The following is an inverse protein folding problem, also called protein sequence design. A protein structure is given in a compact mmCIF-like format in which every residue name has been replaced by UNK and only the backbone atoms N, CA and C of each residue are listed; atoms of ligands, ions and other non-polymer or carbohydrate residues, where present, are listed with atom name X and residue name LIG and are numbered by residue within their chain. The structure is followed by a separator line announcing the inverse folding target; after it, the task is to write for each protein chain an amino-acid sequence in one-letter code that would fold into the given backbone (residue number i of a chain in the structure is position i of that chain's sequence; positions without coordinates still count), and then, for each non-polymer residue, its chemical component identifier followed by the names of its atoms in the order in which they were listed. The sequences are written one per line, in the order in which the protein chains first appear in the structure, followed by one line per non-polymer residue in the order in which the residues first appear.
data_IF_471000954777
#
_entry.id   IF_471000954777
#
_cell.length_a   1.000
_cell.length_b   1.000
_cell.length_c   1.000
_cell.angle_alpha   90.00
_cell.angle_beta   90.00
_cell.angle_gamma   90.00
#
_symmetry.space_group_name_H-M   'P 1'
#
loop_
_entity.id
_entity.type
_entity.pdbx_description
1 polymer ?
#
# COMPACT_ATOMS: atom_id res chain seq x y z
N UNK A 1 -7.78 9.29 -10.58
CA UNK A 1 -6.71 9.25 -9.92
C UNK A 1 -5.68 8.84 -10.35
N UNK A 2 -4.19 9.51 -10.63
CA UNK A 2 -3.01 9.00 -11.41
C UNK A 2 -2.26 8.96 -10.70
N UNK A 3 -1.65 7.60 -10.95
CA UNK A 3 -0.49 6.67 -9.90
C UNK A 3 0.86 6.54 -11.17
N UNK A 4 1.55 6.86 -10.62
CA UNK A 4 2.77 6.32 -11.08
C UNK A 4 4.29 6.07 -10.23
N UNK A 5 5.13 4.92 -10.72
CA UNK A 5 6.18 4.84 -10.47
C UNK A 5 7.42 5.46 -11.52
N UNK A 6 8.55 6.06 -10.79
CA UNK A 6 9.79 6.25 -11.35
C UNK A 6 11.07 6.46 -10.38
N UNK A 7 11.77 5.63 -11.61
CA UNK A 7 12.97 5.52 -11.44
C UNK A 7 13.91 6.79 -11.42
N UNK A 8 14.10 7.04 -10.13
CA UNK A 8 15.11 8.63 -11.05
C UNK A 8 16.45 8.72 -10.56
N UNK A 9 17.20 8.22 -11.39
CA UNK A 9 18.63 7.81 -11.52
C UNK A 9 19.36 8.40 -10.20
N UNK A 10 19.84 8.23 -9.10
CA UNK A 10 20.43 8.30 -8.36
C UNK A 10 20.07 9.86 -7.69
N UNK A 11 18.79 9.66 -6.93
CA UNK A 11 18.02 11.19 -6.41
C UNK A 11 18.70 11.09 -5.21
N UNK A 12 18.93 12.61 -5.18
CA UNK A 12 19.58 13.36 -4.31
C UNK A 12 20.29 14.22 -4.29
N UNK A 13 21.52 15.06 -3.45
CA UNK A 13 21.81 16.65 -3.31
C UNK A 13 21.98 17.05 -4.56
N UNK A 14 23.28 16.42 -5.86
CA UNK A 14 23.30 16.56 -6.81
C UNK A 14 22.39 17.05 -7.56
N UNK A 15 21.39 16.61 -7.90
CA UNK A 15 20.13 16.33 -8.50
C UNK A 15 19.75 17.74 -8.39
N UNK A 16 18.90 17.59 -7.32
CA UNK A 16 17.95 19.06 -6.86
C UNK A 16 18.93 20.50 -6.54
N UNK A 17 20.24 20.39 -6.50
CA UNK A 17 21.00 21.51 -6.44
C UNK A 17 21.19 22.03 -8.12
N UNK A 18 20.61 21.65 -9.34
CA UNK A 18 20.60 21.80 -10.19
C UNK A 18 18.99 22.59 -10.67
N UNK A 19 18.87 23.41 -10.59
CA UNK A 19 17.58 24.11 -10.48
C UNK A 19 16.54 24.01 -11.87
N UNK A 20 16.91 23.63 -12.83
CA UNK A 20 16.38 22.98 -13.83
C UNK A 20 15.93 21.79 -14.21
N UNK A 21 16.86 20.78 -13.24
CA UNK A 21 16.24 19.63 -13.06
C UNK A 21 15.46 19.63 -11.95
N UNK A 22 15.66 20.35 -11.11
CA UNK A 22 14.52 20.59 -9.76
C UNK A 22 13.18 20.87 -10.51
N UNK A 23 12.96 21.71 -11.29
CA UNK A 23 11.69 22.34 -11.88
C UNK A 23 11.18 21.35 -12.71
N UNK A 24 11.97 20.57 -13.99
CA UNK A 24 11.61 19.23 -14.51
C UNK A 24 11.11 18.19 -13.15
N UNK A 25 11.44 17.92 -12.43
CA UNK A 25 10.85 16.60 -11.56
C UNK A 25 9.70 17.42 -10.99
N UNK A 26 9.74 18.76 -10.76
CA UNK A 26 8.41 19.30 -9.86
C UNK A 26 7.42 19.08 -10.98
N UNK A 27 7.35 19.74 -12.14
CA UNK A 27 6.60 19.32 -13.13
C UNK A 27 6.07 17.81 -13.90
N UNK A 28 7.17 17.02 -13.63
CA UNK A 28 6.91 15.38 -14.04
C UNK A 28 5.60 14.88 -12.73
N UNK A 29 6.58 15.21 -11.60
CA UNK A 29 5.63 14.56 -10.22
C UNK A 29 4.48 15.07 -9.93
N UNK A 30 3.96 16.66 -10.33
CA UNK A 30 3.19 17.12 -10.28
C UNK A 30 1.73 16.77 -10.95
N UNK A 31 1.92 15.86 -11.70
CA UNK A 31 0.82 15.14 -12.75
C UNK A 31 0.37 14.38 -12.35
N UNK A 32 0.97 13.76 -10.74
CA UNK A 32 0.17 12.78 -10.21
C UNK A 32 0.01 12.84 -8.72
N UNK A 33 -1.74 11.98 -8.66
CA UNK A 33 -1.90 11.72 -7.44
C UNK A 33 -1.22 11.05 -6.37
N UNK A 34 -0.45 9.74 -6.58
CA UNK A 34 0.46 9.29 -5.94
C UNK A 34 1.23 9.30 -7.01
N UNK A 35 2.87 9.18 -6.78
CA UNK A 35 3.66 8.66 -7.13
C UNK A 35 4.67 8.24 -6.14
N UNK A 36 5.04 6.95 -6.52
CA UNK A 36 6.21 6.55 -5.80
C UNK A 36 7.76 7.13 -6.79
N UNK A 37 8.66 7.03 -5.95
CA UNK A 37 10.20 7.73 -6.30
C UNK A 37 11.42 6.30 -5.95
N UNK A 38 11.95 5.74 -6.51
CA UNK A 38 12.84 4.74 -6.39
C UNK A 38 14.04 5.82 -6.64
N UNK A 39 15.47 4.84 -6.21
CA UNK A 39 16.43 4.83 -6.07
C UNK A 39 17.10 6.67 -5.16
N UNK A 40 16.83 6.88 -3.90
CA UNK A 40 16.73 7.38 -3.50
C UNK A 40 17.85 7.36 -2.86
N UNK A 41 18.97 8.40 -3.02
CA UNK A 41 20.30 7.74 -2.23
C UNK A 41 21.12 8.48 -1.19
N UNK A 42 20.01 10.30 -0.94
CA UNK A 42 20.64 10.98 0.16
C UNK A 42 20.38 10.56 1.40
N UNK A 43 21.49 10.20 2.44
CA UNK A 43 21.43 10.35 3.79
C UNK A 43 20.89 11.16 4.84
N UNK A 44 21.00 12.45 3.72
CA UNK A 44 20.76 13.86 5.19
C UNK A 44 18.96 14.32 5.03
N UNK A 45 18.74 13.71 3.83
CA UNK A 45 17.42 14.37 3.98
C UNK A 45 17.30 15.48 3.10
N UNK A 46 18.15 16.35 2.79
CA UNK A 46 18.10 17.82 2.34
C UNK A 46 17.71 17.64 0.76
N UNK A 47 17.86 16.48 0.21
CA UNK A 47 17.55 16.46 -1.12
C UNK A 47 15.78 16.60 -1.40
N UNK A 48 15.22 15.71 -0.49
CA UNK A 48 13.83 15.45 0.07
C UNK A 48 12.88 16.42 0.08
N UNK A 49 13.98 17.69 1.14
CA UNK A 49 13.41 18.79 1.41
C UNK A 49 13.27 19.77 0.58
N UNK A 50 14.31 19.51 -0.32
CA UNK A 50 14.23 20.36 -1.21
C UNK A 50 13.23 20.66 -2.51
N UNK A 51 12.84 18.72 -2.66
CA UNK A 51 11.96 18.80 -3.65
C UNK A 51 10.31 19.09 -2.75
N UNK A 52 10.27 18.71 -1.81
CA UNK A 52 9.02 18.74 -1.18
C UNK A 52 8.58 20.63 -1.45
N UNK A 53 9.92 21.22 -0.76
CA UNK A 53 9.65 22.78 -1.13
C UNK A 53 9.19 23.41 -2.07
N UNK A 54 9.74 22.94 -3.60
CA UNK A 54 9.34 22.97 -4.55
C UNK A 54 8.10 22.45 -5.33
N UNK A 55 7.70 21.73 -4.68
CA UNK A 55 6.44 20.92 -5.06
C UNK A 55 5.14 21.97 -4.59
N UNK A 56 5.61 22.30 -3.06
CA UNK A 56 4.41 23.20 -2.01
C UNK A 56 4.65 23.96 -2.50
N UNK A 57 5.69 24.85 -2.70
CA UNK A 57 5.72 26.51 -3.54
C UNK A 57 4.49 26.78 -4.56
N UNK A 58 4.32 26.05 -5.26
CA UNK A 58 3.76 26.02 -6.79
C UNK A 58 2.41 25.93 -6.43
N UNK A 59 2.04 24.65 -5.07
CA UNK A 59 0.61 24.51 -4.97
C UNK A 59 0.05 24.85 -3.93
N UNK A 60 -1.15 26.04 -3.56
CA UNK A 60 -1.45 26.11 -2.53
C UNK A 60 -2.54 25.67 -2.31
N UNK A 61 -3.31 24.74 -2.83
CA UNK A 61 -4.64 23.82 -2.36
C UNK A 61 -4.31 22.61 -1.62
N UNK A 62 -3.40 22.03 -2.62
CA UNK A 62 -3.41 20.64 -2.17
C UNK A 62 -1.72 20.39 -2.03
N UNK A 63 -1.78 20.16 -0.94
CA UNK A 63 -0.20 20.21 -0.61
C UNK A 63 0.24 18.17 -0.88
N UNK A 64 1.32 17.66 -0.88
CA UNK A 64 1.62 16.80 -0.89
C UNK A 64 1.55 15.74 0.55
N UNK A 65 1.50 15.02 0.51
CA UNK A 65 2.20 14.20 1.68
C UNK A 65 3.11 13.33 1.77
N UNK A 66 4.15 13.30 2.20
CA UNK A 66 5.23 12.12 1.95
C UNK A 66 5.69 11.03 2.82
N UNK A 67 5.86 9.94 2.03
CA UNK A 67 6.34 8.54 3.18
C UNK A 67 7.22 8.27 2.43
N UNK A 68 8.16 8.11 3.54
CA UNK A 68 10.01 7.69 2.92
C UNK A 68 10.37 5.76 3.46
N UNK A 69 10.81 4.97 2.72
CA UNK A 69 11.28 4.21 3.95
C UNK A 69 12.77 4.10 4.22
N UNK A 70 12.75 2.99 5.41
CA UNK A 70 14.11 3.32 5.75
C UNK A 70 15.33 2.98 4.09
N UNK A 71 16.63 3.32 5.08
CA UNK A 71 17.48 2.77 3.88
C UNK A 71 17.36 1.41 3.46
N UNK A 72 17.35 0.89 2.30
CA UNK A 72 17.60 -0.46 2.07
C UNK A 72 18.74 -0.31 1.14
N UNK A 73 19.42 -1.95 0.92
CA UNK A 73 20.62 -2.69 0.29
C UNK A 73 21.03 -3.58 1.13
N UNK A 74 21.89 -4.31 0.08
CA UNK A 74 22.71 -5.53 1.00
C UNK A 74 24.34 -5.08 0.93
N UNK A 75 24.53 -4.09 0.58
CA UNK A 75 25.98 -3.64 0.49
C UNK A 75 26.07 -2.37 1.03
N UNK A 76 27.06 -1.38 1.57
CA UNK A 76 27.39 -0.04 1.48
C UNK A 76 25.93 1.06 0.70
N UNK A 77 25.55 0.68 -0.63
CA UNK A 77 25.16 1.85 -1.40
C UNK A 77 23.77 1.31 -1.17
N UNK A 78 22.71 2.02 -0.65
CA UNK A 78 21.49 1.72 0.19
C UNK A 78 20.86 2.98 -0.80
N UNK A 79 19.48 2.58 -0.71
CA UNK A 79 18.63 3.35 -1.54
C UNK A 79 17.43 3.34 -0.53
N UNK A 80 16.14 4.46 -1.23
CA UNK A 80 14.76 4.40 -0.02
C UNK A 80 14.26 4.54 -1.02
N UNK A 81 12.91 3.91 -1.01
CA UNK A 81 11.68 4.41 -1.44
C UNK A 81 10.53 5.17 -1.52
N UNK A 82 10.32 6.10 -2.07
CA UNK A 82 9.74 7.56 -1.39
C UNK A 82 8.13 7.77 -2.16
N UNK A 83 7.51 7.75 -1.38
CA UNK A 83 5.60 8.12 -1.91
C UNK A 83 5.51 9.45 -1.76
N UNK A 84 5.04 9.94 -2.96
CA UNK A 84 4.32 11.21 -2.47
C UNK A 84 2.98 11.20 -3.05
N UNK A 85 1.94 11.69 -2.03
CA UNK A 85 0.03 11.80 -2.70
C UNK A 85 -0.12 12.68 -1.86
N UNK A 86 -1.20 13.05 -2.74
CA UNK A 86 -2.03 14.54 -2.44
C UNK A 86 -3.89 13.43 -3.15
N UNK A 87 -4.54 13.14 -2.32
CA UNK A 87 -5.46 11.88 -2.25
C UNK A 87 -6.86 12.99 -2.49
N UNK A 88 -7.38 12.86 -3.92
CA UNK A 88 -8.62 13.84 -3.89
C UNK A 88 -9.40 12.26 -4.40
N UNK A 89 -10.48 11.76 -3.38
CA UNK A 89 -11.69 11.22 -4.16
C UNK A 89 -11.87 10.20 -4.83
N UNK A 90 -11.45 8.73 -4.77
CA UNK A 90 -11.41 7.52 -5.87
C UNK A 90 -12.55 6.64 -5.16
N UNK A 91 -12.53 6.06 -6.23
CA UNK A 91 -13.82 4.61 -5.95
C UNK A 91 -12.93 3.56 -4.62
N UNK A 92 -11.63 3.06 -4.94
CA UNK A 92 -11.09 2.46 -3.67
C UNK A 92 -10.96 3.13 -2.58
N UNK A 93 -11.86 2.30 -1.90
CA UNK A 93 -11.20 2.65 -0.34
C UNK A 93 -10.25 2.59 0.09
N UNK A 94 -9.69 1.35 -0.41
CA UNK A 94 -8.40 0.92 0.40
C UNK A 94 -7.52 0.56 -1.01
N UNK A 95 -6.47 0.73 -0.64
CA UNK A 95 -5.53 0.42 -1.60
C UNK A 95 -3.97 0.02 -1.14
N UNK A 96 -3.57 -1.12 -1.56
CA UNK A 96 -1.82 -1.10 -1.28
C UNK A 96 -1.35 -1.59 -2.10
N UNK A 97 -0.10 -0.44 -2.14
CA UNK A 97 1.11 -0.54 -3.05
C UNK A 97 2.33 -0.90 -2.63
N UNK A 98 3.00 -2.05 -3.47
CA UNK A 98 3.67 -2.79 -3.13
C UNK A 98 5.23 -2.25 -4.28
N UNK A 99 6.16 -1.06 -3.78
CA UNK A 99 7.27 -0.59 -4.64
C UNK A 99 8.11 -1.51 -4.60
N UNK A 100 9.01 -1.44 -5.75
CA UNK A 100 10.13 -2.60 -6.57
C UNK A 100 11.00 -1.77 -7.18
N UNK A 101 12.49 -2.32 -6.74
CA UNK A 101 13.44 -1.81 -7.44
C UNK A 101 14.38 -2.89 -7.50
N UNK A 102 14.31 -3.90 -8.72
CA UNK A 102 15.26 -5.43 -8.56
C UNK A 102 16.38 -5.05 -8.45
N UNK A 103 17.14 -5.61 -8.62
CA UNK A 103 18.52 -5.81 -8.73
C UNK A 103 18.81 -6.59 -10.30
N UNK A 104 19.26 -6.06 -11.06
CA UNK A 104 19.48 -6.36 -11.98
C UNK A 104 20.05 -7.76 -12.68
N UNK A 105 20.91 -8.31 -11.68
CA UNK A 105 21.35 -9.74 -12.29
C UNK A 105 20.75 -10.48 -11.03
N UNK A 106 19.80 -10.33 -10.28
CA UNK A 106 18.68 -11.48 -9.12
C UNK A 106 17.07 -10.98 -10.13
N UNK A 107 17.00 -10.34 -10.97
CA UNK A 107 15.54 -9.99 -11.04
C UNK A 107 14.85 -10.85 -11.12
N UNK A 108 14.73 -12.34 -12.10
CA UNK A 108 14.06 -13.56 -12.14
C UNK A 108 14.02 -13.91 -10.92
N UNK A 109 14.90 -13.96 -9.79
CA UNK A 109 14.37 -14.68 -8.48
C UNK A 109 13.71 -13.56 -7.48
N UNK A 110 14.45 -12.14 -7.61
CA UNK A 110 12.96 -10.96 -7.05
C UNK A 110 12.10 -11.15 -7.60
N UNK A 111 11.58 -10.90 -8.34
CA UNK A 111 10.22 -10.99 -9.31
C UNK A 111 9.49 -12.21 -8.85
N UNK A 112 10.57 -13.47 -8.94
CA UNK A 112 9.12 -14.53 -8.09
C UNK A 112 9.06 -14.52 -6.73
N UNK A 113 10.12 -13.78 -6.08
CA UNK A 113 9.95 -13.97 -4.97
C UNK A 113 8.48 -13.37 -4.11
N UNK A 114 8.13 -12.05 -4.90
CA UNK A 114 7.37 -11.15 -5.08
C UNK A 114 5.88 -11.49 -4.84
N UNK A 115 5.80 -12.75 -5.06
CA UNK A 115 4.28 -13.67 -5.08
C UNK A 115 3.76 -13.48 -3.97
N UNK A 116 5.07 -14.04 -2.82
CA UNK A 116 5.64 -14.75 -1.73
C UNK A 116 5.00 -13.24 -0.26
N UNK A 117 5.86 -12.27 -1.19
CA UNK A 117 5.41 -11.05 -0.46
C UNK A 117 3.82 -10.59 -0.81
N UNK A 118 3.09 -10.72 -1.65
CA UNK A 118 2.22 -10.42 -1.64
C UNK A 118 1.17 -11.62 -0.88
N UNK A 119 1.57 -12.85 -0.93
CA UNK A 119 0.71 -13.27 -0.46
C UNK A 119 0.64 -13.64 1.25
N UNK A 120 1.90 -12.46 1.44
CA UNK A 120 1.96 -12.41 3.21
C UNK A 120 1.15 -11.04 3.17
N UNK A 121 1.10 -9.87 2.14
CA UNK A 121 0.29 -8.59 2.42
C UNK A 121 -1.30 -8.56 2.02
N UNK A 122 -1.43 -9.59 1.29
CA UNK A 122 -3.15 -9.98 1.22
C UNK A 122 -3.43 -10.29 2.13
N UNK A 123 -2.57 -11.70 3.07
CA UNK A 123 -3.19 -12.14 4.27
C UNK A 123 -2.96 -11.34 5.43
N UNK A 124 -2.21 -10.60 5.49
CA UNK A 124 -2.07 -9.34 6.61
C UNK A 124 -3.00 -8.84 6.34
N UNK A 125 -3.53 -7.70 5.28
CA UNK A 125 -4.36 -6.61 5.30
C UNK A 125 -5.77 -7.35 5.18
N UNK A 126 -5.92 -8.36 4.67
CA UNK A 126 -7.37 -9.03 4.15
C UNK A 126 -7.63 -8.20 2.68
N UNK A 127 -7.16 -7.76 1.74
CA UNK A 127 -7.49 -6.98 1.05
C UNK A 127 -7.00 -7.55 -0.31
N UNK A 128 -7.47 -7.68 -1.72
CA UNK A 128 -7.05 -7.91 -2.87
C UNK A 128 -6.55 -6.81 -3.55
N UNK A 129 -6.72 -5.41 -3.19
CA UNK A 129 -6.91 -4.36 -3.63
C UNK A 129 -5.23 -3.86 -3.82
N UNK A 130 -4.22 -5.04 -4.63
CA UNK A 130 -2.88 -4.44 -4.70
C UNK A 130 -2.34 -3.89 -5.63
N UNK A 131 -1.84 -3.15 -5.90
CA UNK A 131 -0.46 -2.61 -6.93
C UNK A 131 0.86 -2.89 -6.76
N UNK A 132 1.23 -3.13 -7.31
CA UNK A 132 3.02 -3.61 -7.83
C UNK A 132 3.53 -2.77 -8.90
N UNK A 133 4.37 -2.16 -8.12
CA UNK A 133 4.96 -1.12 -9.45
C UNK A 133 6.36 -0.57 -9.16
N UNK A 134 7.30 -0.31 -10.05
CA UNK A 134 8.42 0.04 -10.09
C UNK A 134 9.48 -0.32 -11.17
N UNK A 135 10.75 -0.23 -11.14
CA UNK A 135 11.62 -0.74 -11.96
C UNK A 135 12.03 -2.32 -11.76
N UNK A 136 11.11 -3.20 -12.36
CA UNK A 136 11.25 -4.42 -11.94
C UNK A 136 12.37 -5.10 -12.99
N UNK A 137 13.45 -4.07 -13.83
CA UNK A 137 14.32 -4.74 -15.03
C UNK A 137 13.97 -5.83 -15.84
N UNK A 138 13.06 -6.03 -15.94
CA UNK A 138 12.36 -7.04 -16.45
C UNK A 138 11.94 -7.49 -17.90
N UNK A 139 13.62 -6.87 -18.59
CA UNK A 139 13.01 -7.51 -20.03
C UNK A 139 15.01 -7.14 -20.63
N UNK A 140 14.97 -7.25 -21.58
CA UNK A 140 16.50 -6.87 -22.63
C UNK A 140 17.51 -8.14 -21.62
N UNK A 141 18.99 -7.76 -21.50
CA UNK A 141 19.91 -8.86 -20.83
C UNK A 141 19.72 -9.33 -19.58
N UNK A 142 18.57 -8.68 -18.83
CA UNK A 142 18.56 -9.16 -17.30
C UNK A 142 17.45 -10.12 -17.10
N UNK A 143 16.41 -10.25 -18.05
CA UNK A 143 15.27 -11.29 -17.84
C UNK A 143 14.80 -11.55 -19.59
N UNK A 144 14.83 -12.84 -19.72
CA UNK A 144 14.72 -13.51 -20.72
C UNK A 144 13.15 -14.00 -20.66
N UNK A 145 12.76 -13.77 -21.96
CA UNK A 145 10.95 -14.35 -22.23
C UNK A 145 10.61 -15.37 -21.93
N UNK A 146 11.82 -16.02 -21.65
CA UNK A 146 11.53 -17.55 -21.49
C UNK A 146 11.29 -17.72 -19.99
N UNK A 147 11.97 -17.07 -18.93
CA UNK A 147 12.57 -17.05 -18.10
C UNK A 147 10.93 -16.17 -17.10
N UNK A 148 11.03 -14.93 -17.80
CA UNK A 148 9.57 -14.08 -17.50
C UNK A 148 8.25 -15.29 -17.33
N UNK A 149 8.58 -15.78 -18.00
CA UNK A 149 6.79 -16.85 -18.23
C UNK A 149 7.01 -17.84 -17.12
N UNK A 150 7.73 -17.78 -16.78
CA UNK A 150 8.21 -18.75 -15.45
C UNK A 150 8.04 -18.24 -14.08
N UNK A 151 8.05 -17.13 -13.70
CA UNK A 151 7.60 -15.99 -12.48
C UNK A 151 6.27 -16.19 -12.41
N UNK A 152 6.25 -16.11 -10.76
CA UNK A 152 4.91 -16.71 -10.32
C UNK A 152 3.93 -15.90 -10.25
N UNK A 153 3.98 -14.31 -10.75
CA UNK A 153 3.50 -13.22 -10.70
C UNK A 153 3.17 -12.72 -11.96
N UNK A 154 3.68 -13.59 -13.11
CA UNK A 154 3.66 -13.29 -14.64
C UNK A 154 2.82 -14.46 -15.09
N UNK A 155 2.69 -15.55 -14.29
CA UNK A 155 1.91 -16.84 -14.95
C UNK A 155 0.87 -17.34 -14.27
N UNK A 156 0.65 -16.46 -13.45
CA UNK A 156 -0.68 -16.31 -12.34
C UNK A 156 -1.48 -15.41 -13.29
N UNK A 157 -3.06 -15.64 -13.81
CA UNK A 157 -3.60 -15.01 -14.43
C UNK A 157 -4.19 -13.86 -13.59
N UNK A 158 -4.44 -13.76 -12.46
CA UNK A 158 -4.69 -12.77 -11.86
C UNK A 158 -4.00 -11.86 -11.24
N UNK A 159 -2.69 -11.95 -11.95
CA UNK A 159 -1.37 -10.59 -12.05
C UNK A 159 -2.27 -10.23 -13.18
N UNK A 160 -2.84 -8.54 -13.11
CA UNK A 160 -2.88 -8.15 -14.95
C UNK A 160 -1.39 -6.91 -14.87
N UNK A 161 -0.16 -7.56 -15.73
CA UNK A 161 0.33 -6.60 -16.39
C UNK A 161 -0.11 -5.24 -17.08
N UNK A 162 -0.39 -4.36 -16.73
CA UNK A 162 -0.67 -2.98 -17.30
C UNK A 162 0.13 -2.49 -18.48
N UNK A 163 1.54 -2.77 -17.54
CA UNK A 163 2.70 -2.08 -19.03
C UNK A 163 2.77 -3.53 -19.78
N UNK A 164 2.54 -4.00 -21.24
CA UNK A 164 3.13 -4.69 -21.91
C UNK A 164 4.76 -5.12 -22.12
N UNK A 165 4.98 -5.73 -22.73
CA UNK A 165 6.68 -6.51 -23.11
C UNK A 165 7.67 -5.75 -24.05
N UNK A 166 6.59 -4.91 -24.65
CA UNK A 166 7.43 -4.44 -25.98
C UNK A 166 7.08 -2.73 -25.89
N UNK A 167 7.01 -2.43 -24.47
CA UNK A 167 6.84 -1.10 -24.46
C UNK A 167 8.58 -0.28 -23.60
N UNK A 168 8.58 0.52 -24.41
CA UNK A 168 10.16 1.05 -24.21
C UNK A 168 9.74 2.54 -22.65
N UNK A 169 10.48 1.68 -21.65
CA UNK A 169 10.13 2.79 -20.45
C UNK A 169 12.15 3.43 -20.27
N UNK A 170 12.32 3.24 -21.21
CA UNK A 170 13.71 4.18 -20.84
C UNK A 170 13.93 5.22 -21.44
N UNK A 171 14.80 6.76 -21.30
CA UNK A 171 15.34 7.42 -21.93
C UNK A 171 16.51 7.56 -22.93
N UNK A 172 16.92 6.63 -22.73
CA UNK A 172 17.94 5.97 -24.14
C UNK A 172 17.52 5.82 -25.08
N UNK A 173 18.55 6.73 -26.51
CA UNK A 173 17.91 6.46 -27.28
C UNK A 173 18.94 5.23 -27.83
N UNK A 174 19.15 4.42 -27.40
CA UNK A 174 20.16 2.97 -27.32
C UNK A 174 19.53 1.66 -27.20
N UNK A 175 18.30 1.68 -26.75
CA UNK A 175 17.63 0.51 -26.79
C UNK A 175 15.92 1.14 -26.41
N UNK A 176 15.32 -0.32 -26.43
CA UNK A 176 13.68 0.07 -26.05
C UNK A 176 13.35 -0.86 -24.88
N UNK A 177 13.74 -1.02 -23.88
CA UNK A 177 13.73 -2.33 -22.98
C UNK A 177 12.57 -1.76 -21.71
N UNK A 178 11.54 -2.56 -21.87
CA UNK A 178 10.72 -2.49 -20.67
C UNK A 178 10.55 -2.56 -19.09
N UNK A 179 11.60 -2.03 -18.71
CA UNK A 179 12.26 -2.40 -17.07
C UNK A 179 11.02 -2.45 -16.10
N UNK A 180 10.41 -0.38 -16.49
CA UNK A 180 9.28 -0.43 -15.44
C UNK A 180 8.23 -0.96 -15.60
N UNK A 181 7.65 -1.59 -14.09
CA UNK A 181 5.90 -2.06 -14.75
C UNK A 181 4.70 -1.45 -13.52
N UNK A 182 3.59 -1.63 -14.31
CA UNK A 182 2.37 -1.53 -13.35
C UNK A 182 1.69 -2.82 -13.32
N UNK A 183 1.54 -3.71 -12.36
CA UNK A 183 0.95 -4.82 -11.81
C UNK A 183 -0.01 -5.07 -10.90
N UNK A 184 -1.29 -4.76 -11.42
CA UNK A 184 -2.55 -5.16 -10.42
C UNK A 184 -3.43 -6.68 -10.24
N UNK A 185 -3.78 -6.71 -9.19
CA UNK A 185 -4.35 -7.97 -8.72
C UNK A 185 -6.02 -8.04 -8.14
N UNK A 186 -6.30 -9.18 -9.27
CA UNK A 186 -7.87 -9.67 -9.34
C UNK A 186 -8.40 -8.37 -10.77
N UNK A 187 -9.65 -9.38 -10.93
CA UNK A 187 -10.36 -8.50 -12.00
C UNK A 187 -11.08 -7.23 -11.45
N UNK A 188 -11.23 -6.99 -10.07
CA UNK A 188 -11.88 -5.75 -9.81
C UNK A 188 -11.27 -4.29 -9.38
N UNK A 189 -9.47 -4.46 -9.16
CA UNK A 189 -9.00 -3.71 -9.80
C UNK A 189 -8.27 -3.50 -11.29
N UNK A 190 -8.81 -4.42 -12.11
CA UNK A 190 -8.26 -4.11 -13.36
C UNK A 190 -9.98 -3.31 -13.89
N UNK A 191 -10.38 -3.41 -12.87
CA UNK A 191 -12.25 -2.42 -14.22
C UNK A 191 -11.87 -1.35 -13.30
N UNK A 192 -11.10 -1.36 -12.25
CA UNK A 192 -11.13 0.02 -11.63
C UNK A 192 -9.73 0.98 -12.38
N UNK A 193 -8.98 0.22 -13.36
CA UNK A 193 -8.45 1.25 -14.35
C UNK A 193 -9.28 1.54 -15.48
N UNK A 194 -8.83 2.71 -15.97
CA UNK A 194 -9.10 3.41 -17.29
C UNK A 194 -8.55 2.68 -18.17
N UNK A 195 -9.04 2.03 -19.33
CA UNK A 195 -8.64 1.38 -20.47
C UNK A 195 -7.63 1.95 -20.94
N UNK A 196 -6.24 1.26 -21.40
CA UNK A 196 -5.49 2.26 -22.21
C UNK A 196 -4.61 3.26 -21.62
N UNK A 197 -4.92 3.39 -19.84
CA UNK A 197 -4.25 4.73 -19.43
C UNK A 197 -3.07 4.38 -19.10
N UNK A 198 -2.41 2.96 -18.88
CA UNK A 198 -1.01 2.51 -18.49
C UNK A 198 -0.40 2.54 -19.18
N UNK A 199 0.81 3.78 -19.24
CA UNK A 199 1.70 3.44 -20.14
C UNK A 199 3.36 4.29 -19.63
N UNK A 200 4.15 4.40 -20.09
CA UNK A 200 5.28 5.49 -19.88
C UNK A 200 4.83 6.90 -20.08
N UNK A 201 5.59 7.76 -19.32
CA UNK A 201 5.06 9.13 -19.40
C UNK A 201 6.96 9.37 -20.49
N UNK A 202 7.05 9.67 -21.46
CA UNK A 202 8.14 10.29 -22.15
C UNK A 202 8.05 11.95 -22.13
N UNK A 203 8.99 12.06 -21.16
CA UNK A 203 8.84 13.84 -19.99
C UNK A 203 9.84 13.96 -21.12
N UNK A 204 11.30 13.77 -21.92
CA UNK A 204 11.57 13.99 -23.30
C UNK A 204 11.29 14.64 -24.45
N UNK A 205 9.90 14.11 -25.12
CA UNK A 205 9.18 14.33 -25.77
C UNK A 205 8.05 15.38 -25.59
N UNK A 206 7.66 15.29 -24.24
CA UNK A 206 6.49 16.03 -23.56
C UNK A 206 7.08 17.65 -23.43
N UNK A 207 8.48 17.80 -23.07
CA UNK A 207 9.12 18.88 -22.59
C UNK A 207 10.32 19.21 -23.64
N UNK A 208 10.21 18.57 -24.99
CA UNK A 208 11.45 19.04 -25.80
C UNK A 208 13.07 19.00 -25.40
N UNK A 209 13.36 17.90 -24.88
CA UNK A 209 14.11 17.65 -24.26
C UNK A 209 15.07 16.89 -25.23
N UNK A 210 16.18 17.57 -24.81
CA UNK A 210 17.50 16.83 -25.68
C UNK A 210 17.66 15.37 -25.13
N UNK A 211 18.95 14.15 -25.43
CA UNK A 211 18.95 13.17 -25.09
C UNK A 211 19.58 13.31 -23.53
N UNK A 212 20.73 14.87 -23.65
CA UNK A 212 21.72 15.16 -22.47
C UNK A 212 20.71 15.27 -21.83
N UNK A 213 19.65 16.45 -21.99
CA UNK A 213 18.65 16.81 -20.66
C UNK A 213 17.80 15.90 -20.05
N UNK A 214 17.63 14.72 -21.08
CA UNK A 214 17.01 13.99 -20.57
C UNK A 214 17.81 13.09 -19.63
N UNK A 215 18.69 12.28 -19.75
CA UNK A 215 19.58 11.90 -18.94
C UNK A 215 20.00 12.29 -18.13
N UNK A 216 19.74 13.79 -17.56
CA UNK A 216 20.65 14.58 -16.81
C UNK A 216 19.13 14.51 -15.31
N UNK A 217 18.03 14.41 -16.29
CA UNK A 217 16.33 13.89 -15.15
C UNK A 217 16.52 12.85 -14.30
N UNK A 218 16.55 11.34 -15.29
CA UNK A 218 16.64 10.33 -15.29
C UNK A 218 17.12 9.35 -17.00
N UNK A 219 17.83 8.09 -16.68
CA UNK A 219 17.49 7.03 -17.81
C UNK A 219 16.21 5.79 -17.40
N UNK A 220 15.47 6.33 -16.92
CA UNK A 220 14.00 5.78 -16.99
C UNK A 220 13.08 6.73 -17.27
N UNK A 221 11.84 6.46 -17.82
CA UNK A 221 10.59 7.33 -17.80
C UNK A 221 9.67 6.50 -16.97
N UNK A 222 8.56 7.92 -16.47
CA UNK A 222 7.78 7.14 -15.02
C UNK A 222 6.70 6.32 -16.12
N UNK A 223 6.65 5.34 -15.29
CA UNK A 223 4.97 4.33 -15.56
C UNK A 223 4.43 5.26 -14.75
N UNK A 224 2.94 5.21 -15.86
CA UNK A 224 2.02 5.73 -15.29
C UNK A 224 0.42 5.20 -15.57
N UNK A 225 -0.42 5.23 -14.67
CA UNK A 225 -2.09 3.92 -15.01
C UNK A 225 -2.82 5.46 -14.08
N UNK A 226 -3.78 5.34 -14.53
CA UNK A 226 -5.36 5.93 -14.35
C UNK A 226 -6.29 5.49 -13.36
N UNK A 227 -6.74 5.48 -12.32
CA UNK A 227 -7.84 4.77 -12.18
C UNK A 227 -8.95 5.57 -12.23
N UNK A 228 -10.32 5.04 -12.42
CA UNK A 228 -11.70 5.44 -12.51
C UNK A 228 -11.59 6.45 -11.14
N UNK A 229 -12.16 7.43 -11.35
CA UNK A 229 -12.92 7.81 -9.83
C UNK A 229 -14.30 8.48 -9.79
N UNK A 230 -14.80 8.71 -8.27
CA UNK A 230 -16.15 8.80 -8.17
C UNK A 230 -16.52 10.16 -8.07
N UNK A 231 -16.00 11.19 -8.93
CA UNK A 231 -16.35 12.55 -9.35
C UNK A 231 -17.24 12.94 -10.49
N UNK A 232 -18.92 13.27 -9.97
CA UNK A 232 -19.68 14.05 -10.66
C UNK A 232 -19.08 15.03 -11.64
N UNK A 233 -19.67 15.26 -12.76
CA UNK A 233 -18.90 16.20 -13.89
C UNK A 233 -19.55 16.92 -13.26
N UNK A 234 -19.17 18.54 -13.48
CA UNK A 234 -19.93 19.93 -13.38
C UNK A 234 -20.80 19.62 -14.70
N UNK A 235 -22.11 19.71 -14.76
CA UNK A 235 -22.89 20.46 -16.23
C UNK A 235 -22.44 22.51 -16.08
N UNK A 236 -21.78 22.42 -17.63
CA UNK A 236 -21.82 23.75 -18.38
C UNK A 236 -23.04 24.52 -17.97
N UNK A 237 -22.57 25.83 -17.30
CA UNK A 237 -23.44 26.39 -17.37
C UNK A 237 -24.41 26.58 -18.56
N UNK A 238 -25.66 26.28 -18.95
CA UNK A 238 -26.51 26.51 -19.81
C UNK A 238 -27.95 27.02 -18.66
N UNK A 239 -27.70 28.43 -18.78
CA UNK A 239 -29.08 28.96 -17.76
C UNK A 239 -30.62 28.18 -17.74
N UNK A 240 -31.34 27.81 -17.15
CA UNK A 240 -32.47 28.12 -16.81
C UNK A 240 -33.15 27.82 -15.58
N UNK A 241 -33.21 28.66 -14.46
CA UNK A 241 -34.04 27.87 -13.04
C UNK A 241 -35.08 27.07 -13.55
N UNK A 242 -34.94 25.79 -12.84
CA UNK A 242 -36.38 25.27 -12.33
C UNK A 242 -35.90 24.39 -11.26
N UNK A 243 -36.59 24.04 -10.11
CA UNK A 243 -36.01 22.82 -8.80
C UNK A 243 -36.20 21.70 -9.65
N UNK A 244 -35.22 21.31 -10.00
CA UNK A 244 -35.33 19.64 -10.52
C UNK A 244 -34.58 18.91 -9.32
N UNK A 245 -35.07 17.82 -8.90
CA UNK A 245 -34.97 16.61 -7.85
C UNK A 245 -33.41 16.10 -8.70
N UNK A 246 -32.42 15.55 -7.68
CA UNK A 246 -31.07 15.45 -8.43
C UNK A 246 -30.84 13.85 -8.84
N UNK A 247 -31.32 14.33 -9.85
CA UNK A 247 -31.48 12.63 -10.81
C UNK A 247 -30.18 11.87 -11.35
N UNK A 248 -30.00 11.21 -10.19
CA UNK A 248 -28.78 10.25 -10.48
C UNK A 248 -28.45 10.05 -12.13
N UNK A 249 -27.60 10.37 -12.83
CA UNK A 249 -27.74 10.54 -14.10
C UNK A 249 -26.42 9.03 -13.95
N UNK A 250 -27.14 7.86 -14.68
CA UNK A 250 -25.99 6.29 -14.39
C UNK A 250 -24.56 6.38 -15.26
N UNK A 251 -24.04 6.90 -14.56
CA UNK A 251 -22.57 6.48 -15.02
C UNK A 251 -22.10 5.04 -15.09
N UNK A 252 -21.88 3.99 -16.36
CA UNK A 252 -21.93 2.93 -16.35
C UNK A 252 -22.49 1.43 -15.75
N UNK A 253 -23.09 0.91 -16.08
CA UNK A 253 -24.32 -0.69 -15.81
C UNK A 253 -22.80 -1.57 -15.15
N UNK A 254 -21.68 -1.46 -15.48
CA UNK A 254 -20.78 -2.41 -15.06
C UNK A 254 -19.98 -1.79 -13.68
N UNK A 255 -20.49 -0.55 -13.70
CA UNK A 255 -20.25 -0.10 -12.25
C UNK A 255 -20.73 0.14 -11.02
N UNK A 256 -22.31 -0.37 -11.43
CA UNK A 256 -23.59 -0.54 -10.85
C UNK A 256 -23.64 -2.16 -10.59
N UNK A 257 -23.25 -2.88 -11.20
CA UNK A 257 -22.86 -3.97 -11.19
C UNK A 257 -21.59 -4.65 -9.94
N UNK A 258 -20.42 -3.99 -10.62
CA UNK A 258 -19.29 -4.08 -9.34
C UNK A 258 -19.76 -3.82 -8.03
N UNK A 259 -20.38 -2.61 -8.05
CA UNK A 259 -21.31 -1.93 -6.69
C UNK A 259 -21.88 -3.17 -6.31
N UNK A 260 -22.74 -3.91 -6.86
CA UNK A 260 -23.69 -4.66 -6.27
C UNK A 260 -23.33 -6.19 -5.77
N UNK A 261 -21.94 -6.12 -6.41
CA UNK A 261 -21.15 -7.65 -6.64
C UNK A 261 -20.02 -7.71 -5.34
N UNK A 262 -19.47 -6.49 -5.17
CA UNK A 262 -19.04 -6.00 -3.79
C UNK A 262 -19.66 -6.06 -2.61
N UNK A 263 -21.37 -5.67 -2.37
CA UNK A 263 -22.18 -5.91 -1.46
C UNK A 263 -22.25 -7.09 -1.39
N UNK A 264 -23.00 -8.03 -2.30
CA UNK A 264 -22.75 -9.47 -2.19
C UNK A 264 -21.25 -10.12 -1.65
N UNK A 265 -20.25 -10.02 -2.02
CA UNK A 265 -19.44 -10.36 -1.48
C UNK A 265 -19.25 -9.91 0.11
N UNK A 266 -19.27 -8.84 0.39
CA UNK A 266 -19.58 -8.51 2.26
C UNK A 266 -20.20 -9.02 2.88
N UNK A 267 -21.42 -9.09 2.33
CA UNK A 267 -22.69 -10.13 2.78
C UNK A 267 -22.14 -11.54 2.84
N UNK A 268 -21.48 -12.15 1.62
CA UNK A 268 -21.27 -13.86 2.09
C UNK A 268 -20.05 -13.71 2.99
N UNK A 269 -18.94 -12.84 3.31
CA UNK A 269 -17.01 -12.97 3.68
C UNK A 269 -18.76 -12.86 5.49
N UNK A 270 -19.37 -11.58 5.85
CA UNK A 270 -20.06 -11.92 6.87
C UNK A 270 -21.01 -12.91 7.77
N UNK A 271 -21.29 -13.51 6.38
CA UNK A 271 -21.97 -15.29 6.32
C UNK A 271 -20.76 -15.89 7.08
N UNK A 272 -19.83 -15.85 6.53
CA UNK A 272 -18.65 -16.57 6.46
C UNK A 272 -18.44 -16.80 8.60
N UNK A 273 -17.61 -15.35 8.44
CA UNK A 273 -17.61 -15.02 9.79
C UNK A 273 -18.06 -15.39 10.72
N UNK A 274 -19.61 -14.91 10.83
CA UNK A 274 -20.50 -15.58 11.69
C UNK A 274 -20.69 -17.27 12.03
N UNK A 275 -20.94 -17.61 10.62
CA UNK A 275 -20.57 -19.43 10.87
C UNK A 275 -19.03 -19.86 11.28
N UNK A 276 -17.86 -18.88 11.18
CA UNK A 276 -16.66 -19.73 11.53
C UNK A 276 -16.82 -18.85 13.49
N UNK A 277 -17.63 -17.89 13.49
CA UNK A 277 -17.83 -17.60 15.18
C UNK A 277 -18.51 -18.30 15.65
N UNK A 278 -19.59 -19.02 15.12
CA UNK A 278 -20.72 -19.90 15.57
C UNK A 278 -20.03 -21.29 15.96
N UNK A 279 -18.93 -22.16 15.00
CA UNK A 279 -18.63 -23.12 15.40
C UNK A 279 -17.39 -23.07 16.57
N UNK A 280 -16.37 -21.69 16.22
CA UNK A 280 -16.08 -21.66 17.54
C UNK A 280 -16.38 -21.19 19.04
N UNK A 281 -18.05 -20.34 19.10
CA UNK A 281 -18.93 -21.23 20.47
C UNK A 281 -19.27 -22.10 20.54
N UNK A 282 -19.54 -23.39 19.62
CA UNK A 282 -20.01 -24.68 19.85
C UNK A 282 -18.67 -25.30 20.27
N UNK A 283 -17.54 -25.13 20.03
CA UNK A 283 -16.39 -25.51 20.15
C UNK A 283 -15.80 -25.31 21.87
N UNK A 284 -16.18 -23.97 22.46
CA UNK A 284 -16.15 -23.51 23.51
C UNK A 284 -17.12 -24.47 24.78
N UNK A 285 -17.92 -24.65 23.89
CA UNK A 285 -19.47 -24.93 24.67
C UNK A 285 -19.30 -26.56 24.86
N UNK A 286 -18.46 -27.44 23.90
CA UNK A 286 -18.08 -28.75 23.99
C UNK A 286 -17.24 -28.54 24.90
N UNK A 287 -15.82 -28.14 25.17
CA UNK A 287 -15.20 -27.96 25.99
C UNK A 287 -15.30 -27.98 27.45
N UNK A 288 -16.33 -26.77 27.93
CA UNK A 288 -16.93 -26.72 29.01
C UNK A 288 -18.34 -27.49 29.35
N UNK A 289 -17.71 -28.67 29.64
CA UNK A 289 -18.14 -29.75 30.20
C UNK A 289 -18.80 -29.37 32.01
N UNK A 290 -19.23 -28.49 32.23
CA UNK A 290 -20.17 -28.21 33.67
C UNK A 290 -21.48 -28.69 32.71
N UNK A 291 -22.29 -30.09 33.13
CA UNK A 291 -23.31 -30.47 32.77
C UNK A 291 -24.36 -29.63 33.32
N UNK A 292 -25.15 -28.90 33.17
CA UNK A 292 -26.05 -28.24 33.58
C UNK A 292 -27.61 -28.77 32.42
N UNK A 293 -28.78 -29.78 33.13
CA UNK A 293 -29.73 -30.24 32.35
C UNK A 293 -30.23 -29.09 31.82
N UNK A 294 -30.69 -29.15 30.22
CA UNK A 294 -31.32 -28.77 29.93
C UNK A 294 -32.70 -29.09 30.08
N UNK A 295 -33.97 -28.49 31.27
CA UNK A 295 -35.37 -28.39 31.08
C UNK A 295 -35.97 -27.27 30.89
N UNK A 296 -36.88 -27.53 29.76
CA UNK A 296 -37.82 -26.85 29.13
C UNK A 296 -38.04 -25.04 29.13
N UNK A 297 -37.65 -24.42 28.60
CA UNK A 297 -38.56 -23.35 28.06
C UNK A 297 -38.38 -23.00 26.31
N UNK A 298 -39.79 -23.26 25.95
CA UNK A 298 -40.04 -22.87 24.50
C UNK A 298 -39.33 -21.37 23.84
N UNK A 299 -38.89 -21.20 22.67
CA UNK A 299 -38.61 -20.08 22.01
C UNK A 299 -39.12 -19.44 21.47
N UNK A 300 -39.62 -18.08 21.50
CA UNK A 300 -40.64 -17.75 20.99
C UNK A 300 -39.61 -16.75 19.70
N UNK A 301 -39.39 -16.77 18.58
CA UNK A 301 -39.03 -15.94 17.67
C UNK A 301 -39.91 -14.47 17.59
N UNK A 302 -39.49 -13.30 17.86
CA UNK A 302 -40.00 -12.09 17.28
C UNK A 302 -38.71 -11.17 16.67
N UNK A 303 -38.84 -10.51 16.11
CA UNK A 303 -38.27 -10.00 14.73
C UNK A 303 -37.78 -8.47 15.47
N UNK A 304 -36.73 -8.15 16.12
CA UNK A 304 -36.15 -6.81 16.48
C UNK A 304 -35.09 -6.74 17.11
N UNK A 305 -34.05 -6.22 16.73
CA UNK A 305 -33.00 -5.74 17.41
C UNK A 305 -32.34 -6.92 18.13
N UNK A 306 -30.52 -6.87 17.52
CA UNK A 306 -30.18 -8.41 18.13
C UNK A 306 -29.24 -7.37 19.56
N UNK A 307 -29.85 -8.08 20.56
CA UNK A 307 -29.15 -7.50 22.10
C UNK A 307 -29.23 -9.18 22.84
N UNK A 308 -28.02 -9.87 22.70
CA UNK A 308 -27.76 -10.95 23.35
C UNK A 308 -26.89 -10.22 24.68
N UNK A 309 -27.56 -10.40 25.63
CA UNK A 309 -26.76 -10.32 26.70
C UNK A 309 -26.72 -12.24 27.71
N UNK A 310 -25.51 -12.56 27.43
CA UNK A 310 -24.86 -13.79 27.67
C UNK A 310 -24.38 -14.46 29.39
N UNK A 311 -25.23 -13.57 30.42
CA UNK A 311 -24.55 -13.45 32.00
C UNK A 311 -24.48 -15.03 31.90
N UNK A 312 -23.14 -15.43 32.00
CA UNK A 312 -22.22 -16.45 32.15
C UNK A 312 -21.94 -15.63 33.91
N UNK A 313 -22.35 -16.66 35.04
CA UNK A 313 -21.50 -16.88 36.27
C UNK A 313 -21.30 -17.69 37.06
N UNK A 314 -19.44 -16.89 37.15
CA UNK A 314 -18.28 -17.78 38.26
C UNK A 314 -17.78 -17.00 38.91
N UNK A 315 -18.14 -16.69 40.03
CA UNK A 315 -17.34 -16.34 41.64
C UNK A 315 -16.75 -14.62 41.38
N UNK A 316 -17.79 -14.13 42.34
CA UNK A 316 -17.48 -12.68 42.82
C UNK A 316 -16.68 -11.85 42.12
N UNK A 317 -17.28 -10.72 40.86
CA UNK A 317 -16.97 -9.50 41.27
C UNK A 317 -18.20 -8.95 40.41
N UNK A 318 -18.94 -7.71 40.97
CA UNK A 318 -19.74 -6.90 40.33
C UNK A 318 -18.79 -5.95 39.15
N UNK A 319 -19.21 -5.50 38.06
CA UNK A 319 -19.34 -4.79 37.35
C UNK A 319 -20.43 -4.56 36.38
N UNK A 320 -20.79 -3.57 36.02
CA UNK A 320 -21.94 -3.28 35.43
C UNK A 320 -21.06 -1.87 34.13
N UNK A 321 -21.32 -2.10 33.25
CA UNK A 321 -21.16 -0.92 32.25
C UNK A 321 -22.14 -0.81 31.38
N UNK A 322 -22.27 0.15 31.09
CA UNK A 322 -23.64 0.83 29.74
C UNK A 322 -22.93 0.52 28.57
N UNK A 323 -23.57 1.16 28.01
CA UNK A 323 -23.36 0.88 26.85
C UNK A 323 -22.34 2.19 25.98
N UNK A 324 -21.01 2.09 25.01
CA UNK A 324 -20.80 3.01 24.08
C UNK A 324 -19.35 1.78 23.48
N UNK A 325 -19.52 2.00 22.31
CA UNK A 325 -18.55 1.64 21.45
C UNK A 325 -17.68 0.69 21.27
N UNK A 326 -17.42 -0.27 20.12
CA UNK A 326 -16.30 -0.79 19.76
C UNK A 326 -15.07 -0.29 20.00
N UNK A 327 -14.00 -1.64 21.16
CA UNK A 327 -12.60 -1.53 20.88
C UNK A 327 -12.31 -2.62 21.08
N UNK A 328 -11.97 -3.93 20.34
CA UNK A 328 -11.58 -5.05 20.12
C UNK A 328 -9.87 -5.02 20.95
N UNK A 329 -9.59 -5.23 22.52
CA UNK A 329 -8.37 -5.88 22.44
C UNK A 329 -8.14 -7.35 23.08
N UNK A 330 -7.73 -8.20 21.86
CA UNK A 330 -7.61 -8.83 22.72
C UNK A 330 -6.43 -9.68 23.17
N UNK A 331 -6.57 -9.58 24.40
CA UNK A 331 -5.00 -10.09 25.20
C UNK A 331 -5.72 -10.70 25.76
N UNK A 332 -4.81 -12.34 25.27
CA UNK A 332 -4.82 -13.59 25.99
C UNK A 332 -3.61 -13.60 26.86
N UNK A 333 -3.83 -13.54 27.99
CA UNK A 333 -3.10 -13.74 29.31
C UNK A 333 -3.11 -14.78 30.27
N UNK A 334 -2.31 -15.79 29.62
CA UNK A 334 -2.11 -17.41 30.63
C UNK A 334 -1.27 -17.11 31.87
N UNK A 335 -1.00 -16.58 32.53
CA UNK A 335 0.39 -17.04 33.36
C UNK A 335 -0.33 -15.88 35.42
N UNK A 336 -0.32 -17.00 35.84
CA UNK A 336 0.17 -16.44 37.60
C UNK A 336 1.25 -15.37 37.42
N UNK A 337 0.95 -13.84 37.58
CA UNK A 337 1.10 -12.85 39.05
C UNK A 337 1.09 -11.89 38.45
N UNK A 338 0.37 -11.02 39.93
CA UNK A 338 -0.22 -9.80 39.82
C UNK A 338 1.11 -8.81 39.34
N UNK A 339 0.16 -7.52 38.72
CA UNK A 339 1.10 -6.46 38.75
C UNK A 339 0.36 -5.40 37.71
N UNK A 340 0.13 -4.29 38.79
CA UNK A 340 -1.05 -2.77 38.68
C UNK A 340 -0.02 -2.12 37.53
N UNK A 341 -0.35 -1.50 36.41
CA UNK A 341 -0.26 -0.10 36.19
C UNK A 341 -1.01 0.71 35.43
N UNK A 342 -1.49 1.92 36.61
CA UNK A 342 -2.07 2.93 35.70
C UNK A 342 -2.11 3.76 34.40
N UNK A 343 -2.54 4.70 34.15
CA UNK A 343 -2.89 5.16 33.10
C UNK A 343 -2.32 6.31 33.17
N UNK A 344 -1.04 6.55 32.45
CA UNK A 344 -0.45 7.98 32.50
C UNK A 344 0.63 7.88 31.49
N UNK A 345 0.26 9.04 30.49
CA UNK A 345 0.67 8.95 28.87
C UNK A 345 1.89 9.08 28.47
N UNK A 346 2.38 9.32 27.53
CA UNK A 346 3.67 9.82 26.46
C UNK A 346 5.21 9.76 26.98
N UNK A 347 5.89 9.09 25.91
CA UNK A 347 7.08 9.06 25.43
C UNK A 347 8.13 8.57 26.16
N UNK A 348 9.31 7.76 26.33
CA UNK A 348 10.34 8.45 24.98
C UNK A 348 11.22 7.12 24.52
N UNK A 349 11.94 6.76 23.50
CA UNK A 349 13.08 6.02 22.63
C UNK A 349 14.17 5.10 23.50
N UNK A 350 14.34 4.01 23.00
CA UNK A 350 15.10 3.36 23.37
C UNK A 350 16.39 3.46 22.80
N UNK A 351 17.85 3.76 22.95
CA UNK A 351 19.18 3.38 22.66
C UNK A 351 19.54 1.71 23.28
N UNK A 352 20.11 1.04 22.48
CA UNK A 352 20.69 0.26 22.51
C UNK A 352 22.24 0.01 22.45
N UNK A 353 23.10 0.23 23.59
CA UNK A 353 24.20 -0.57 23.77
C UNK A 353 24.00 -1.76 24.35
N UNK A 354 25.38 -2.85 23.33
CA UNK A 354 24.86 -4.01 24.17
C UNK A 354 26.44 -4.42 24.82
N UNK A 355 26.36 -4.73 26.18
CA UNK A 355 27.02 -5.54 27.54
C UNK A 355 27.27 -6.76 26.92
N UNK A 356 28.39 -7.38 26.41
CA UNK A 356 29.02 -8.88 26.96
C UNK A 356 29.73 -9.27 28.16
N UNK A 357 29.43 -10.73 28.66
CA UNK A 357 30.01 -11.21 29.85
C UNK A 357 31.29 -11.00 30.69
N UNK A 358 31.43 -11.57 31.54
CA UNK A 358 32.21 -11.34 32.55
C UNK A 358 33.33 -12.71 32.55
N UNK A 359 34.54 -12.35 32.71
CA UNK A 359 35.39 -13.57 32.54
C UNK A 359 36.14 -12.54 34.31
N UNK A 360 36.78 -13.02 35.10
CA UNK A 360 37.60 -12.66 36.36
C UNK A 360 38.66 -12.43 35.33
N UNK A 361 39.86 -11.72 35.92
CA UNK A 361 41.24 -11.74 36.18
C UNK A 361 42.03 -11.39 37.12
N UNK A 362 42.56 -10.99 37.51
CA UNK A 362 43.13 -10.65 39.04
C UNK A 362 44.37 -10.16 38.66
N UNK A 363 44.35 -8.88 39.36
CA UNK A 363 45.59 -7.85 39.30
C UNK A 363 46.80 -8.88 39.27
N UNK A 364 47.54 -8.42 38.26
CA UNK A 364 49.35 -8.21 38.95
C UNK A 364 49.94 -7.30 37.88
N UNK A 365 50.65 -6.32 38.39
CA UNK A 365 51.49 -5.06 37.87
C UNK A 365 52.33 -5.28 37.10
N UNK A 366 53.01 -4.46 36.18
CA UNK A 366 54.59 -4.06 35.46
C UNK A 366 55.75 -4.04 36.81
N UNK A 367 56.73 -4.18 36.39
CA UNK A 367 57.81 -3.14 35.31
C UNK A 367 58.39 -4.40 34.36
N UNK A 368 58.93 -4.55 33.18
CA UNK A 368 59.97 -2.85 32.86
C UNK A 368 59.99 -3.20 31.44
#
# INVERSE_FOLDING_TARGET
MKVASFNIQKFGKNKVSDPDILNILAKIISRYDIIVILEVVDVSGESVKTLMDALNKSNRKHHYTLKISSRLGRTRYKEQFMFLYRCLNTVLKDLVMIPVHTKPEDSDKELDELYDVFQHVKKKWRTDNVMILGDFNADGAYLSKRDMKSIRIRSDKNFHWLIGDDVDTTASNRNDHTYDRIVVYGDDMLQAVVPNSAKPFNFQKAYELSEEQALKVSDHYPVEVEMKSLIETPEEDGNHGLEHEKKLVVVDEDLLELKRGNLLLEREKLGLEIQILRAKMAKLMFFGLCRCSLDSADVFLDSAGVLWTLQVFSGLCRCSLDSADVLWTLQVFSGLRRCSLDSAGVLWTHSTVPQEPPWTAARISSPT
#
